data_IF_540842734325
#
_entry.id   IF_540842734325
#
_cell.length_a   1.000
_cell.length_b   1.000
_cell.length_c   1.000
_cell.angle_alpha   90.00
_cell.angle_beta   90.00
_cell.angle_gamma   90.00
#
_symmetry.space_group_name_H-M   'P 1'
#
loop_
_entity.id
_entity.type
_entity.pdbx_description
1 polymer ?
#
# COMPACT_ATOMS: atom_id res chain seq x y z
N UNK A 1 -10.37 -15.09 -9.81
CA UNK A 1 -9.88 -13.28 -9.58
C UNK A 1 -9.33 -13.10 -11.14
N UNK A 2 -8.82 -12.25 -12.03
CA UNK A 2 -8.70 -12.31 -13.22
C UNK A 2 -7.07 -12.19 -13.02
N UNK A 3 -6.12 -13.27 -13.32
CA UNK A 3 -4.32 -13.24 -13.05
C UNK A 3 -3.73 -11.51 -13.05
N UNK A 4 -4.28 -11.18 -14.09
CA UNK A 4 -3.81 -10.30 -14.89
C UNK A 4 -3.56 -8.71 -13.60
N UNK A 5 -4.49 -8.34 -13.12
CA UNK A 5 -5.49 -7.15 -12.59
C UNK A 5 -4.75 -7.44 -11.39
N UNK A 6 -4.44 -7.73 -10.95
CA UNK A 6 -3.89 -7.82 -8.87
C UNK A 6 -2.16 -8.38 -9.59
N UNK A 7 -1.58 -7.03 -8.42
CA UNK A 7 -0.02 -7.45 -8.71
C UNK A 7 0.55 -7.06 -7.20
N UNK A 8 1.00 -8.17 -6.61
CA UNK A 8 2.14 -8.15 -5.31
C UNK A 8 3.13 -7.14 -5.31
N UNK A 9 3.14 -6.03 -5.16
CA UNK A 9 4.55 -5.14 -5.30
C UNK A 9 5.75 -5.53 -4.39
N UNK A 10 5.22 -6.00 -2.92
CA UNK A 10 6.40 -6.45 -1.98
C UNK A 10 5.92 -7.35 -1.46
N UNK A 11 6.34 -8.16 -1.05
CA UNK A 11 6.15 -9.37 -0.19
C UNK A 11 7.09 -9.65 0.99
N UNK A 12 8.23 -8.58 1.43
CA UNK A 12 9.31 -9.54 1.46
C UNK A 12 9.50 -8.90 3.51
N UNK A 13 8.10 -8.12 3.86
CA UNK A 13 8.40 -7.72 5.10
C UNK A 13 7.15 -8.87 5.71
N UNK A 14 7.17 -9.76 6.35
CA UNK A 14 6.12 -10.64 6.76
C UNK A 14 4.91 -10.29 7.24
N UNK A 15 4.59 -8.91 7.47
CA UNK A 15 3.96 -8.36 8.27
C UNK A 15 3.26 -6.99 7.45
N UNK A 16 3.45 -7.02 6.48
CA UNK A 16 2.89 -5.53 5.41
C UNK A 16 2.47 -6.44 4.35
N UNK A 17 1.71 -6.38 3.06
CA UNK A 17 1.15 -6.29 2.04
C UNK A 17 1.10 -5.61 0.93
N UNK A 18 1.90 -5.27 0.31
CA UNK A 18 1.66 -4.04 -0.63
C UNK A 18 1.22 -4.56 -2.44
N UNK A 19 -0.20 -3.80 -2.62
CA UNK A 19 -0.58 -4.80 -3.76
C UNK A 19 -0.92 -3.39 -4.79
N UNK A 20 -1.04 -4.15 -6.37
CA UNK A 20 -1.46 -2.91 -7.30
C UNK A 20 -2.52 -3.80 -8.06
N UNK A 21 -3.76 -2.93 -7.62
CA UNK A 21 -5.13 -3.18 -9.10
C UNK A 21 -4.95 -2.25 -9.97
N UNK A 22 -4.60 -3.04 -11.49
CA UNK A 22 -4.66 -2.56 -12.36
C UNK A 22 -5.88 -2.70 -13.44
N UNK A 23 -6.27 -1.39 -14.12
CA UNK A 23 -7.35 -1.57 -14.79
C UNK A 23 -6.39 -0.63 -15.60
N UNK A 24 -7.97 -0.53 -17.25
CA UNK A 24 -7.04 0.40 -18.27
C UNK A 24 -6.77 1.64 -18.26
N UNK A 25 -7.49 2.59 -17.31
CA UNK A 25 -6.68 3.92 -16.63
C UNK A 25 -6.91 4.14 -15.25
N UNK A 26 -6.77 3.09 -14.46
CA UNK A 26 -6.97 3.41 -13.03
C UNK A 26 -5.53 2.61 -12.59
N UNK A 27 -5.04 3.29 -11.37
CA UNK A 27 -4.29 1.89 -10.76
C UNK A 27 -4.63 2.33 -9.03
N UNK A 28 -4.83 1.33 -8.68
CA UNK A 28 -5.15 0.98 -6.91
C UNK A 28 -4.02 0.87 -6.69
N UNK A 29 -3.63 1.22 -5.30
CA UNK A 29 -2.43 0.36 -4.41
C UNK A 29 -3.43 -0.11 -3.21
N UNK A 30 -3.11 -1.14 -2.30
CA UNK A 30 -3.51 -1.36 -1.44
C UNK A 30 -2.47 -1.84 -0.78
N UNK A 31 -2.13 -1.34 1.12
CA UNK A 31 -1.34 -2.11 1.80
C UNK A 31 -2.32 -2.73 2.98
N UNK A 32 -1.92 -3.47 3.70
CA UNK A 32 -2.29 -4.10 4.62
C UNK A 32 -1.36 -4.29 5.42
N UNK A 33 -1.68 -3.46 7.08
CA UNK A 33 -1.37 -4.47 8.04
C UNK A 33 -1.91 -5.43 8.97
N UNK A 34 -1.08 -6.30 8.43
CA UNK A 34 -1.45 -7.88 9.58
C UNK A 34 -1.55 -7.74 10.84
N UNK A 35 -1.10 -6.66 11.59
CA UNK A 35 -0.90 -6.66 12.91
C UNK A 35 -2.03 -6.47 13.69
N UNK A 36 -2.57 -5.39 13.05
CA UNK A 36 -3.71 -4.31 13.27
C UNK A 36 -4.97 -4.70 12.29
N UNK A 37 -4.77 -5.07 11.28
CA UNK A 37 -6.05 -4.85 10.70
C UNK A 37 -6.47 -3.73 9.62
N UNK A 38 -5.68 -3.04 9.54
CA UNK A 38 -5.88 -1.44 9.32
C UNK A 38 -5.15 -1.56 7.55
N UNK A 39 -5.99 -0.78 6.74
CA UNK A 39 -5.88 -0.92 5.26
C UNK A 39 -5.86 0.98 4.58
N UNK A 40 -5.05 1.06 3.87
CA UNK A 40 -4.78 1.53 3.23
C UNK A 40 -5.02 1.74 1.70
N UNK A 41 -5.42 2.74 1.00
CA UNK A 41 -5.90 2.62 -0.02
C UNK A 41 -5.77 3.96 -1.17
N UNK A 42 -4.81 3.72 -2.04
CA UNK A 42 -4.63 4.96 -2.91
C UNK A 42 -5.05 4.72 -4.19
N UNK A 43 -5.78 5.78 -4.68
CA UNK A 43 -5.70 5.60 -6.65
C UNK A 43 -5.48 6.64 -7.58
N UNK A 44 -4.92 6.36 -8.43
CA UNK A 44 -5.23 7.47 -9.54
C UNK A 44 -4.84 7.07 -10.86
N UNK A 45 -4.64 7.94 -11.90
CA UNK A 45 -4.65 7.54 -13.14
C UNK A 45 -3.22 7.09 -13.53
N UNK A 46 -2.81 5.53 -14.50
CA UNK A 46 -2.24 5.28 -14.72
C UNK A 46 -0.63 6.25 -15.29
N UNK A 47 -1.35 7.36 -15.79
CA UNK A 47 -0.58 8.27 -16.13
C UNK A 47 0.66 9.14 -15.37
N UNK A 48 0.09 9.04 -13.84
CA UNK A 48 0.64 9.43 -12.60
C UNK A 48 0.85 8.30 -11.79
N UNK A 49 1.45 7.09 -12.43
CA UNK A 49 1.92 5.99 -11.50
C UNK A 49 2.80 6.22 -10.44
N UNK A 50 4.08 6.64 -11.47
CA UNK A 50 5.15 7.07 -10.63
C UNK A 50 4.78 7.83 -9.26
N UNK A 51 3.98 9.23 -9.23
CA UNK A 51 3.90 10.05 -8.25
C UNK A 51 2.97 9.69 -7.11
N UNK A 52 1.73 8.96 -7.88
CA UNK A 52 1.14 8.25 -7.19
C UNK A 52 1.60 6.61 -6.23
N UNK A 53 2.65 6.10 -6.63
CA UNK A 53 3.36 4.79 -6.19
C UNK A 53 4.13 5.81 -5.09
N UNK A 54 4.96 6.50 -5.34
CA UNK A 54 5.97 7.67 -4.04
C UNK A 54 5.01 7.95 -3.31
N UNK A 55 3.98 8.71 -3.27
CA UNK A 55 3.28 9.44 -2.32
C UNK A 55 2.68 8.13 -1.32
N UNK A 56 1.94 6.63 -2.29
CA UNK A 56 1.75 6.08 -1.02
C UNK A 56 3.02 5.22 -0.16
N UNK A 57 4.01 5.12 -0.76
CA UNK A 57 5.17 4.84 -0.11
C UNK A 57 5.26 5.64 0.90
N UNK A 58 5.62 7.09 0.30
CA UNK A 58 5.66 7.80 1.89
C UNK A 58 4.53 8.04 2.93
N UNK A 59 2.96 7.30 2.66
CA UNK A 59 1.62 7.81 3.61
C UNK A 59 2.28 6.24 4.64
N UNK A 60 2.34 5.11 3.45
CA UNK A 60 2.81 3.55 4.27
C UNK A 60 3.65 4.22 5.74
N UNK A 61 5.15 4.71 5.21
CA UNK A 61 6.01 4.76 6.28
C UNK A 61 5.77 5.55 7.35
N UNK A 62 5.12 6.68 6.70
CA UNK A 62 4.24 7.82 7.79
C UNK A 62 3.81 6.72 9.08
N UNK A 63 2.48 6.10 8.49
CA UNK A 63 1.63 5.30 8.98
C UNK A 63 2.69 4.63 10.07
N UNK A 64 3.71 3.71 9.61
CA UNK A 64 4.50 2.46 10.15
C UNK A 64 4.92 3.15 11.41
N UNK A 65 5.42 4.65 11.20
CA UNK A 65 6.25 5.47 12.25
C UNK A 65 5.84 5.87 13.20
N UNK A 66 4.31 6.05 12.78
CA UNK A 66 3.23 6.82 13.88
C UNK A 66 2.88 5.32 15.01
N UNK A 67 2.70 4.50 14.19
CA UNK A 67 1.99 3.22 14.85
C UNK A 67 3.39 2.70 15.70
N UNK A 68 4.49 2.33 15.49
CA UNK A 68 5.62 2.42 16.34
C UNK A 68 5.94 3.67 17.03
N UNK A 69 5.92 5.25 17.31
CA UNK A 69 5.74 6.01 18.56
C UNK A 69 4.87 5.07 19.25
N UNK A 70 3.31 4.57 18.62
CA UNK A 70 2.03 4.41 19.69
C UNK A 70 2.67 3.57 21.00
N UNK A 71 2.97 2.50 19.88
CA UNK A 71 3.63 1.17 20.83
C UNK A 71 4.75 1.43 21.61
N UNK A 72 5.70 2.56 21.71
CA UNK A 72 6.81 2.71 22.42
C UNK A 72 6.21 3.47 23.79
N UNK A 73 5.00 4.16 23.75
CA UNK A 73 4.41 4.60 24.98
C UNK A 73 3.95 4.13 25.84
N UNK A 74 3.01 2.61 25.63
CA UNK A 74 2.67 1.67 26.45
C UNK A 74 3.96 0.81 26.84
#
# INVERSE_FOLDING_TARGET
MPEKQFRILNSNDTNVTECEIKTKHLRVYYFIDKENGNIIITGGYKTNQKKDLNHFRNTIKQYLEYRRNENDKG
#
